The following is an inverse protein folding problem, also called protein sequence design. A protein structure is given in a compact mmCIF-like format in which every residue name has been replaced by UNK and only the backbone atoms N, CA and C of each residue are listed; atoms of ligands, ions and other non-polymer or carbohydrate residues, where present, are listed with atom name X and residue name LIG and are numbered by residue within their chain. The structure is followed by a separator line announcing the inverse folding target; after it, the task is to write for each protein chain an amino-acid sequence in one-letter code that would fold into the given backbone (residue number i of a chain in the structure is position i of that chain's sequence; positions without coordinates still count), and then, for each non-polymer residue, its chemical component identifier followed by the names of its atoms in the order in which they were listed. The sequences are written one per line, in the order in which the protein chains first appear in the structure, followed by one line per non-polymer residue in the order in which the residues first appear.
data_IF_879073599348
#
_entry.id   IF_879073599348
#
_cell.length_a   1.000
_cell.length_b   1.000
_cell.length_c   1.000
_cell.angle_alpha   90.00
_cell.angle_beta   90.00
_cell.angle_gamma   90.00
#
_symmetry.space_group_name_H-M   'P 1'
#
loop_
_entity.id
_entity.type
_entity.pdbx_description
1 polymer ?
#
# COMPACT_ATOMS: atom_id res chain seq x y z
N UNK A 1 5.31 3.07 -11.12
CA UNK A 1 5.67 1.95 -9.65
C UNK A 1 4.44 0.77 -9.67
N UNK A 2 5.03 0.14 -9.16
CA UNK A 2 4.17 -1.47 -8.51
C UNK A 2 5.04 -1.48 -7.17
N UNK A 3 4.45 -2.20 -6.37
CA UNK A 3 4.28 -2.31 -5.13
C UNK A 3 3.58 -3.89 -4.50
N UNK A 4 4.55 -4.71 -3.47
CA UNK A 4 4.16 -5.58 -3.15
C UNK A 4 4.69 -5.71 -1.50
N UNK A 5 3.34 -6.56 -0.84
CA UNK A 5 3.90 -6.37 0.46
C UNK A 5 3.23 -8.33 0.39
N UNK A 6 4.09 -9.20 1.13
CA UNK A 6 3.83 -10.61 0.78
C UNK A 6 3.06 -11.13 -0.77
N UNK A 7 2.11 -11.44 -0.38
CA UNK A 7 1.21 -11.90 -1.79
C UNK A 7 0.18 -10.85 -2.37
N UNK A 8 0.16 -9.94 -1.51
CA UNK A 8 -0.70 -8.76 -2.02
C UNK A 8 -0.31 -7.60 -3.04
N UNK A 9 -0.32 -7.69 -4.01
CA UNK A 9 -0.19 -6.54 -5.30
C UNK A 9 -0.77 -5.47 -5.57
N UNK A 10 0.24 -4.37 -5.39
CA UNK A 10 -0.53 -3.18 -5.41
C UNK A 10 0.54 -2.26 -6.92
N UNK A 11 -1.10 -1.71 -7.54
CA UNK A 11 -0.92 -0.98 -9.21
C UNK A 11 -0.95 0.29 -8.64
N UNK A 12 0.80 1.08 -9.24
CA UNK A 12 0.90 2.71 -9.27
C UNK A 12 0.64 2.78 -7.78
N UNK A 13 0.93 4.48 -7.71
CA UNK A 13 0.56 5.01 -6.49
C UNK A 13 -0.34 6.06 -6.36
N UNK A 14 -1.14 5.95 -5.58
CA UNK A 14 -2.35 6.72 -5.46
C UNK A 14 -1.93 8.21 -5.01
N UNK A 15 -2.94 9.32 -5.23
CA UNK A 15 -2.38 10.59 -4.27
C UNK A 15 -3.39 10.81 -2.89
N UNK A 16 -3.58 9.14 -2.49
CA UNK A 16 -4.83 9.59 -1.44
C UNK A 16 -5.25 8.42 -0.66
N UNK A 17 -5.89 7.38 -0.12
CA UNK A 17 -6.56 6.20 0.61
C UNK A 17 -7.85 6.39 -0.35
N UNK A 18 -8.12 7.45 -0.46
CA UNK A 18 -9.43 7.73 -0.94
C UNK A 18 -9.93 7.25 -2.58
N UNK A 19 -8.37 7.57 -3.33
CA UNK A 19 -8.66 6.98 -4.85
C UNK A 19 -8.71 5.59 -5.46
N UNK A 20 -9.03 4.80 -4.04
CA UNK A 20 -8.83 3.13 -4.26
C UNK A 20 -10.68 3.07 -4.26
N UNK A 21 -11.18 1.80 -4.36
CA UNK A 21 -12.65 1.42 -3.66
C UNK A 21 -12.17 1.26 -1.90
N UNK A 22 -13.37 1.19 -1.17
CA UNK A 22 -13.69 0.65 0.18
C UNK A 22 -12.92 -0.91 0.22
N UNK A 23 -12.29 -1.38 1.53
CA UNK A 23 -11.66 -2.49 1.05
C UNK A 23 -10.36 -2.91 0.28
N UNK A 24 -9.85 -1.63 -0.95
CA UNK A 24 -9.11 -2.04 -1.84
C UNK A 24 -7.85 -2.10 -1.13
N UNK A 25 -6.82 -2.65 -1.12
CA UNK A 25 -5.26 -2.13 -1.20
C UNK A 25 -5.02 -1.23 -1.44
N UNK A 26 -4.12 0.13 -1.20
CA UNK A 26 -3.71 1.24 -1.75
C UNK A 26 -1.70 1.42 -1.28
N UNK A 27 -1.21 2.19 -2.43
CA UNK A 27 -0.31 2.73 -1.72
C UNK A 27 -0.02 4.12 -2.32
N UNK A 28 -0.28 5.12 -1.18
CA UNK A 28 0.65 6.37 -1.83
C UNK A 28 1.47 6.99 -0.56
N UNK A 29 1.35 8.26 -0.67
CA UNK A 29 2.29 9.03 0.07
C UNK A 29 1.97 9.91 1.59
N UNK A 30 2.14 9.28 2.60
CA UNK A 30 1.69 9.45 3.99
C UNK A 30 2.43 10.81 4.40
N UNK A 31 1.37 11.40 5.35
CA UNK A 31 1.51 12.66 6.06
C UNK A 31 3.18 12.94 6.85
N UNK A 32 4.14 11.67 6.89
CA UNK A 32 5.31 11.19 7.24
C UNK A 32 6.51 11.35 5.88
N UNK A 33 5.91 12.15 4.87
CA UNK A 33 6.35 11.39 3.38
C UNK A 33 7.11 10.11 3.45
N UNK A 34 6.38 9.18 4.00
CA UNK A 34 6.88 7.79 3.40
C UNK A 34 5.97 7.36 2.70
N UNK A 35 6.24 5.93 2.02
CA UNK A 35 5.38 5.29 1.25
C UNK A 35 4.84 4.67 2.30
N UNK A 36 3.44 4.50 2.58
CA UNK A 36 2.38 3.94 3.15
C UNK A 36 1.55 2.98 2.41
N UNK A 37 1.38 1.64 3.15
CA UNK A 37 0.85 0.57 2.30
C UNK A 37 -0.72 0.53 2.89
N UNK A 38 -1.94 0.70 2.43
CA UNK A 38 -2.92 0.16 3.25
C UNK A 38 -4.16 -0.46 2.77
N UNK A 39 -5.14 -0.09 3.83
CA UNK A 39 -6.52 -0.54 2.46
C UNK A 39 -7.44 0.63 2.90
N UNK A 40 -8.36 0.97 2.23
CA UNK A 40 -9.11 1.85 2.39
C UNK A 40 -10.26 1.59 3.09
N UNK A 41 -10.43 2.08 4.79
CA UNK A 41 -11.66 1.87 5.47
C UNK A 41 -11.39 0.79 6.12
N UNK A 42 -9.77 -0.02 6.12
CA UNK A 42 -9.80 -1.09 7.58
C UNK A 42 -8.26 -0.86 7.67
N UNK A 43 -7.89 -2.01 8.60
CA UNK A 43 -6.66 -2.00 9.17
C UNK A 43 -5.64 -2.52 8.28
N UNK A 44 -5.12 -2.22 7.46
CA UNK A 44 -4.21 -2.44 6.38
C UNK A 44 -3.20 -3.54 7.22
N UNK A 45 -2.24 -3.24 8.21
CA UNK A 45 -1.50 -4.48 8.59
C UNK A 45 -2.15 -5.37 8.64
N UNK A 46 -3.34 -5.89 9.50
CA UNK A 46 -4.24 -7.16 9.95
C UNK A 46 -4.74 -7.84 8.76
N UNK A 47 -4.74 -6.88 7.61
CA UNK A 47 -5.63 -7.49 6.13
C UNK A 47 -4.19 -7.60 5.36
N UNK A 48 -3.27 -7.28 5.20
CA UNK A 48 -2.03 -7.22 4.42
C UNK A 48 -1.04 -8.44 5.00
N UNK A 49 -0.86 -8.66 6.50
CA UNK A 49 0.21 -9.13 6.87
C UNK A 49 1.22 -8.28 6.85
N UNK A 50 0.80 -7.07 7.09
CA UNK A 50 2.07 -6.64 7.38
C UNK A 50 2.31 -5.86 8.97
N UNK A 51 3.80 -6.10 9.72
CA UNK A 51 4.08 -6.19 10.52
C UNK A 51 5.66 -4.97 10.19
N UNK A 52 6.25 -4.82 11.84
CA UNK A 52 7.46 -4.18 11.46
C UNK A 52 8.47 -4.62 11.36
N UNK A 53 8.84 -4.58 10.46
CA UNK A 53 10.09 -5.35 9.95
C UNK A 53 9.92 -6.15 8.60
N UNK A 54 8.55 -6.08 8.05
CA UNK A 54 8.01 -7.29 7.00
C UNK A 54 8.94 -6.26 5.80
N UNK A 55 8.84 -6.88 4.56
CA UNK A 55 9.61 -5.92 3.25
C UNK A 55 8.70 -6.44 2.41
N UNK A 56 9.08 -4.90 1.77
CA UNK A 56 8.13 -4.47 0.85
C UNK A 56 8.97 -4.03 -0.19
N UNK A 57 8.23 -4.72 -1.63
CA UNK A 57 9.26 -4.41 -2.77
C UNK A 57 8.67 -3.70 -3.18
N UNK A 58 9.24 -2.67 -4.12
CA UNK A 58 9.03 -1.46 -5.20
C UNK A 58 10.06 -1.86 -6.28
N UNK A 59 9.46 -1.59 -7.58
CA UNK A 59 9.68 -1.34 -8.46
C UNK A 59 9.23 -0.60 -9.63
N UNK A 60 9.97 0.14 -10.27
CA UNK A 60 9.48 1.03 -11.71
C UNK A 60 8.84 0.16 -12.73
N UNK A 61 7.90 0.17 -13.39
CA UNK A 61 7.25 0.43 -14.85
C UNK A 61 7.16 0.94 -15.35
N UNK A 62 8.30 0.82 -16.48
CA UNK A 62 8.25 1.65 -17.95
C UNK A 62 6.89 1.70 -18.46
#
# INVERSE_FOLDING_TARGET
WRFALGDTHIAGLSRTFADVAVGAPVAYLGSDDFLEISVRNANGAARLGGMLGAEVRAWYVS
#
